data_IF_574414815172
#
_entry.id   IF_574414815172
#
_cell.length_a   1.000
_cell.length_b   1.000
_cell.length_c   1.000
_cell.angle_alpha   90.00
_cell.angle_beta   90.00
_cell.angle_gamma   90.00
#
_symmetry.space_group_name_H-M   'P 1'
#
loop_
_entity.id
_entity.type
_entity.pdbx_description
1 polymer ?
#
# COMPACT_ATOMS: atom_id res chain seq x y z
N UNK A 1 24.80 16.78 -7.84
CA UNK A 1 23.60 16.68 -7.14
C UNK A 1 23.41 16.80 -5.99
N UNK A 2 22.36 17.39 -5.12
CA UNK A 2 22.28 17.85 -3.76
C UNK A 2 20.55 17.27 -3.47
N UNK A 3 21.03 16.24 -2.62
CA UNK A 3 19.36 16.09 -1.93
C UNK A 3 18.51 17.00 -0.60
N UNK A 4 17.95 17.68 -0.82
CA UNK A 4 17.39 18.10 0.19
C UNK A 4 15.72 18.03 0.64
N UNK A 5 15.82 17.86 1.72
CA UNK A 5 14.20 17.26 2.66
C UNK A 5 13.80 18.97 2.95
N UNK A 6 12.55 18.33 1.68
CA UNK A 6 11.89 19.73 1.96
C UNK A 6 10.30 19.54 2.09
N UNK A 7 9.94 20.24 3.14
CA UNK A 7 8.23 20.53 4.04
C UNK A 7 7.05 21.61 3.16
N UNK A 8 6.21 21.08 2.85
CA UNK A 8 4.92 21.92 2.44
C UNK A 8 4.42 22.53 3.99
N UNK A 9 3.12 23.19 3.38
CA UNK A 9 2.61 24.10 4.18
C UNK A 9 1.56 22.75 5.19
N UNK A 10 1.41 21.81 4.50
CA UNK A 10 -0.06 20.64 5.06
C UNK A 10 1.19 19.45 6.11
N UNK A 11 2.26 20.17 6.31
CA UNK A 11 3.08 19.39 6.66
C UNK A 11 3.86 18.07 5.88
N UNK A 12 3.30 17.68 4.83
CA UNK A 12 4.53 16.65 4.25
C UNK A 12 5.77 16.76 3.71
N UNK A 13 6.65 15.95 4.40
CA UNK A 13 8.07 15.81 4.46
C UNK A 13 8.11 14.68 3.59
N UNK A 14 9.02 15.45 1.82
CA UNK A 14 9.23 15.08 0.48
C UNK A 14 10.72 15.05 0.37
N UNK A 15 11.68 14.24 -0.16
CA UNK A 15 12.89 14.65 -0.83
C UNK A 15 12.81 14.80 -2.46
N UNK A 16 13.39 15.89 -2.09
CA UNK A 16 14.04 16.21 -3.91
C UNK A 16 15.63 16.83 -4.12
N UNK A 17 16.10 16.24 -5.56
CA UNK A 17 17.11 16.76 -5.89
C UNK A 17 17.65 17.55 -6.76
N UNK A 18 18.36 18.74 -5.94
CA UNK A 18 18.70 19.99 -6.93
C UNK A 18 20.38 19.86 -7.48
N UNK A 19 20.79 20.90 -8.45
CA UNK A 19 22.08 20.79 -8.93
C UNK A 19 22.47 21.76 -8.31
N UNK A 20 22.18 22.40 -7.13
CA UNK A 20 23.21 23.16 -6.52
C UNK A 20 21.98 23.50 -5.21
N UNK A 21 22.36 24.11 -4.43
CA UNK A 21 21.74 25.19 -3.30
C UNK A 21 20.80 26.36 -4.05
N UNK A 22 21.65 27.09 -4.97
CA UNK A 22 21.13 28.07 -5.41
C UNK A 22 20.15 28.21 -6.99
N UNK A 23 20.13 26.66 -7.37
CA UNK A 23 19.43 25.90 -8.02
C UNK A 23 18.48 25.45 -7.20
N UNK A 24 18.01 25.03 -5.93
CA UNK A 24 16.65 25.31 -5.38
C UNK A 24 16.46 26.90 -5.04
N UNK A 25 17.17 27.63 -4.78
CA UNK A 25 16.59 29.36 -4.36
C UNK A 25 16.06 29.56 -5.45
N UNK A 26 16.27 29.48 -6.55
CA UNK A 26 16.10 30.32 -8.09
C UNK A 26 14.48 29.48 -8.39
N UNK A 27 14.32 28.27 -7.78
CA UNK A 27 13.51 27.13 -8.49
C UNK A 27 11.47 27.18 -6.97
N UNK A 28 12.52 27.30 -6.14
CA UNK A 28 11.59 27.95 -5.15
C UNK A 28 11.00 29.74 -5.38
N UNK A 29 11.62 30.47 -5.67
CA UNK A 29 11.42 32.44 -5.91
C UNK A 29 10.62 31.72 -7.16
N UNK A 30 10.76 31.07 -8.26
CA UNK A 30 9.91 30.86 -9.37
C UNK A 30 8.79 30.27 -8.57
N UNK A 31 8.84 29.73 -7.71
CA UNK A 31 7.36 28.37 -7.47
C UNK A 31 6.99 27.39 -8.11
N UNK A 32 8.19 27.21 -8.56
CA UNK A 32 8.62 26.07 -9.62
C UNK A 32 8.62 24.32 -8.39
N UNK A 33 7.98 24.48 -7.67
CA UNK A 33 8.57 23.58 -6.53
C UNK A 33 7.00 23.30 -6.40
N UNK A 34 6.61 21.97 -6.56
CA UNK A 34 5.18 21.47 -5.91
C UNK A 34 5.41 20.29 -4.95
N UNK A 35 4.76 20.39 -4.13
CA UNK A 35 4.24 19.36 -3.41
C UNK A 35 3.98 17.86 -4.22
N UNK A 36 4.28 17.14 -4.35
CA UNK A 36 3.85 15.70 -4.54
C UNK A 36 2.37 15.10 -4.30
N UNK A 37 2.11 15.28 -3.33
CA UNK A 37 1.01 15.20 -2.45
C UNK A 37 -0.27 15.65 -2.31
N UNK A 38 0.36 17.31 -2.12
CA UNK A 38 -1.17 17.98 -2.41
C UNK A 38 -0.77 19.66 -3.33
N UNK A 39 -0.10 19.48 -3.83
CA UNK A 39 0.02 20.60 -5.57
C UNK A 39 0.64 21.96 -4.71
N UNK A 40 0.83 22.22 -3.61
CA UNK A 40 1.19 23.31 -2.80
C UNK A 40 2.36 24.10 -3.14
N UNK A 41 2.85 24.80 -3.91
CA UNK A 41 3.72 25.55 -4.22
C UNK A 41 4.89 26.20 -3.13
N UNK A 42 4.06 26.39 -2.07
CA UNK A 42 4.67 27.00 -0.86
C UNK A 42 5.46 25.74 -0.01
N UNK A 43 6.42 26.02 -0.23
CA UNK A 43 7.93 24.79 0.21
C UNK A 43 8.52 24.97 1.01
N UNK A 44 9.04 24.48 2.35
CA UNK A 44 10.11 24.90 2.99
C UNK A 44 11.00 24.00 2.95
N UNK A 45 12.33 24.79 2.91
CA UNK A 45 13.93 23.67 3.38
C UNK A 45 13.44 23.13 5.13
N UNK A 46 13.64 21.62 4.97
CA UNK A 46 13.52 21.16 5.95
C UNK A 46 15.01 21.29 7.05
N UNK A 47 15.34 21.47 8.10
CA UNK A 47 16.15 21.85 8.69
C UNK A 47 16.65 20.58 8.91
N UNK A 48 17.73 20.09 8.75
CA UNK A 48 18.39 18.72 8.32
C UNK A 48 18.84 18.52 9.86
N UNK A 49 18.18 18.20 10.61
CA UNK A 49 18.39 17.59 12.22
C UNK A 49 19.66 16.20 12.02
N UNK A 50 20.85 16.15 12.48
CA UNK A 50 21.45 15.23 12.45
C UNK A 50 20.56 13.93 13.40
N UNK A 51 20.94 13.28 13.14
CA UNK A 51 20.35 11.82 13.79
C UNK A 51 21.20 11.61 14.83
N UNK A 52 20.25 12.14 16.17
CA UNK A 52 21.12 11.91 17.39
C UNK A 52 20.76 10.03 17.15
N UNK A 53 21.47 9.24 17.46
CA UNK A 53 21.17 8.06 17.52
C UNK A 53 21.26 7.62 19.18
N UNK A 54 19.95 7.94 19.82
CA UNK A 54 19.92 7.37 20.98
C UNK A 54 20.06 5.85 21.11
N UNK A 55 21.12 5.35 21.65
CA UNK A 55 21.57 4.42 21.57
C UNK A 55 20.75 3.24 22.81
N UNK A 56 19.86 2.21 21.98
CA UNK A 56 18.71 1.45 22.46
C UNK A 56 17.74 0.29 21.93
N UNK A 57 18.88 -0.82 20.96
CA UNK A 57 18.75 -1.64 20.68
C UNK A 57 19.45 -2.60 19.91
N UNK A 58 19.74 -3.49 20.14
CA UNK A 58 20.77 -4.19 18.91
C UNK A 58 20.71 -4.57 17.66
N UNK A 59 21.43 -4.21 16.77
CA UNK A 59 21.73 -4.54 14.98
C UNK A 59 22.20 -6.13 15.02
N UNK A 60 21.37 -6.92 13.98
CA UNK A 60 22.02 -8.16 13.35
C UNK A 60 21.37 -8.25 12.21
N UNK A 61 21.91 -9.06 10.78
CA UNK A 61 22.45 -8.03 9.78
C UNK A 61 21.47 -8.49 8.44
N UNK A 62 22.05 -7.72 7.41
CA UNK A 62 21.76 -7.72 6.02
C UNK A 62 21.79 -9.32 5.27
N UNK A 63 21.27 -9.38 4.63
CA UNK A 63 21.23 -10.44 3.29
C UNK A 63 20.38 -9.78 2.21
N UNK A 64 21.19 -9.47 1.17
CA UNK A 64 20.82 -9.64 -0.20
C UNK A 64 19.66 -9.37 -0.92
N UNK A 65 19.61 -8.95 -2.18
CA UNK A 65 18.57 -8.30 -3.05
C UNK A 65 17.78 -9.85 -3.38
N UNK A 66 16.00 -9.95 -3.22
CA UNK A 66 15.17 -10.53 -3.55
C UNK A 66 14.22 -9.81 -4.37
N UNK A 67 13.12 -10.18 -5.41
CA UNK A 67 12.45 -8.88 -6.21
C UNK A 67 10.87 -9.23 -5.28
N UNK A 68 10.88 -8.53 -4.52
CA UNK A 68 9.53 -8.42 -3.72
C UNK A 68 8.37 -7.69 -4.18
N UNK A 69 7.66 -7.67 -4.59
CA UNK A 69 6.28 -7.17 -4.53
C UNK A 69 6.28 -5.66 -4.41
N UNK A 70 4.91 -5.12 -5.23
CA UNK A 70 4.93 -3.82 -4.99
C UNK A 70 4.98 -3.22 -3.62
N UNK A 71 5.40 -2.51 -2.82
CA UNK A 71 5.17 -1.78 -2.21
C UNK A 71 3.96 -1.98 -1.08
N UNK A 72 4.93 -1.92 0.20
CA UNK A 72 4.33 -1.22 1.52
C UNK A 72 4.20 -0.02 0.73
N UNK A 73 3.24 1.56 0.64
CA UNK A 73 2.72 2.64 0.05
C UNK A 73 3.18 2.69 1.92
N UNK A 74 4.79 3.41 1.53
CA UNK A 74 4.59 4.25 2.67
C UNK A 74 3.37 5.38 2.71
N UNK A 75 2.28 5.57 2.85
CA UNK A 75 1.54 6.60 3.57
C UNK A 75 1.69 7.12 4.71
N UNK A 76 1.73 8.63 4.82
CA UNK A 76 2.08 9.26 6.41
C UNK A 76 1.07 8.48 6.80
N UNK A 77 1.66 8.22 8.57
CA UNK A 77 0.88 7.48 9.44
C UNK A 77 -0.87 8.07 10.03
N UNK A 78 -1.20 8.94 9.61
CA UNK A 78 -2.70 9.61 9.90
C UNK A 78 -3.68 9.27 8.32
N UNK A 79 -3.06 8.74 7.18
CA UNK A 79 -3.61 8.15 6.47
C UNK A 79 -3.68 6.51 6.39
N UNK A 80 -2.65 5.72 6.32
CA UNK A 80 -2.76 4.72 7.32
C UNK A 80 -3.28 4.12 8.04
N UNK A 81 -4.10 4.84 9.21
CA UNK A 81 -4.84 4.81 9.86
C UNK A 81 -6.30 4.91 9.78
N UNK A 82 -6.85 5.87 8.60
CA UNK A 82 -7.86 5.91 8.23
C UNK A 82 -8.14 5.04 7.20
N UNK A 83 -7.32 4.56 6.59
CA UNK A 83 -7.35 3.12 5.99
C UNK A 83 -7.51 1.60 6.27
N UNK A 84 -7.19 1.55 7.08
CA UNK A 84 -7.06 0.60 8.06
C UNK A 84 -8.47 0.53 8.75
N UNK A 85 -9.38 1.52 8.91
CA UNK A 85 -10.38 1.67 9.64
C UNK A 85 -11.67 1.36 7.93
N UNK A 86 -10.87 1.86 7.05
CA UNK A 86 -12.06 1.46 5.85
C UNK A 86 -11.90 0.19 5.55
N UNK A 87 -11.23 -0.41 5.56
CA UNK A 87 -10.82 -2.05 5.09
C UNK A 87 -11.12 -2.68 6.35
N UNK A 88 -11.23 -2.54 7.71
CA UNK A 88 -11.95 -3.44 8.32
C UNK A 88 -13.41 -2.95 8.17
N UNK A 89 -13.94 -1.91 7.73
CA UNK A 89 -15.84 -2.14 8.05
C UNK A 89 -16.29 -2.43 6.44
N UNK A 90 -15.25 -2.71 5.06
CA UNK A 90 -15.50 -3.19 4.16
C UNK A 90 -15.54 -4.62 4.52
N UNK A 91 -15.10 -5.62 5.81
CA UNK A 91 -14.33 -6.69 5.90
C UNK A 91 -15.27 -7.22 6.21
N UNK A 92 -16.14 -6.36 7.64
CA UNK A 92 -17.16 -6.97 8.43
C UNK A 92 -18.40 -6.95 7.54
N UNK A 93 -18.56 -6.04 6.40
CA UNK A 93 -20.06 -6.15 5.85
C UNK A 93 -19.66 -7.06 5.05
N UNK A 94 -18.68 -7.66 3.88
CA UNK A 94 -18.37 -9.07 3.04
C UNK A 94 -18.36 -10.21 3.89
N UNK A 95 -17.67 -9.94 5.26
CA UNK A 95 -18.64 -11.24 6.07
C UNK A 95 -19.49 -11.44 6.67
N UNK A 96 -20.17 -10.53 6.77
CA UNK A 96 -21.96 -10.26 6.94
C UNK A 96 -22.98 -11.01 5.34
N UNK A 97 -22.35 -10.97 4.96
CA UNK A 97 -23.45 -10.53 3.65
C UNK A 97 -22.67 -12.34 2.77
N UNK A 98 -21.91 -12.35 2.84
CA UNK A 98 -20.94 -13.60 2.21
C UNK A 98 -21.22 -14.88 2.48
N UNK A 99 -20.59 -16.29 2.33
CA UNK A 99 -20.26 -17.16 3.10
C UNK A 99 -19.39 -17.77 2.77
N UNK A 100 -18.41 -18.06 4.05
CA UNK A 100 -17.06 -18.89 3.95
C UNK A 100 -16.96 -20.21 3.58
N UNK A 101 -16.84 -20.63 2.48
CA UNK A 101 -16.78 -21.85 1.77
C UNK A 101 -15.01 -22.13 1.86
N UNK A 102 -14.39 -21.49 2.35
CA UNK A 102 -12.41 -22.19 2.83
C UNK A 102 -11.80 -22.37 1.41
N UNK A 103 -11.26 -23.55 1.67
CA UNK A 103 -10.52 -24.29 0.69
C UNK A 103 -11.16 -24.72 -0.49
N UNK A 104 -12.79 -24.61 -0.83
CA UNK A 104 -14.02 -25.10 -1.84
C UNK A 104 -14.14 -23.98 -2.63
N UNK A 105 -13.06 -22.75 -2.57
CA UNK A 105 -14.11 -21.33 -2.82
C UNK A 105 -13.72 -22.00 -4.81
N UNK A 106 -12.97 -22.43 -5.05
CA UNK A 106 -12.73 -22.69 -6.84
C UNK A 106 -13.67 -23.53 -7.34
N UNK A 107 -14.08 -24.72 -6.92
CA UNK A 107 -15.28 -25.89 -6.94
C UNK A 107 -16.71 -24.69 -6.68
N UNK A 108 -16.87 -24.73 -5.77
CA UNK A 108 -17.80 -23.59 -5.38
C UNK A 108 -18.29 -22.86 -6.76
N UNK A 109 -17.26 -21.87 -6.89
CA UNK A 109 -17.44 -20.60 -7.80
C UNK A 109 -17.60 -21.47 -9.05
N UNK A 110 -17.05 -22.15 -9.41
CA UNK A 110 -17.45 -22.64 -11.08
C UNK A 110 -19.09 -23.54 -10.78
N UNK A 111 -19.31 -24.28 -9.81
CA UNK A 111 -20.47 -24.86 -9.61
C UNK A 111 -21.59 -23.73 -9.78
N UNK A 112 -21.55 -22.24 -9.45
CA UNK A 112 -22.26 -21.57 -9.01
C UNK A 112 -22.57 -21.10 -10.14
N UNK A 113 -21.51 -20.81 -11.48
CA UNK A 113 -21.03 -20.44 -12.85
C UNK A 113 -21.95 -21.21 -13.74
N UNK A 114 -21.96 -22.80 -13.42
CA UNK A 114 -22.55 -24.07 -14.50
C UNK A 114 -23.79 -23.90 -13.97
N UNK A 115 -23.82 -23.61 -12.79
CA UNK A 115 -25.95 -23.54 -12.27
C UNK A 115 -26.23 -24.77 -11.68
N UNK A 116 -24.74 -25.77 -11.58
CA UNK A 116 -25.09 -26.97 -10.28
C UNK A 116 -25.62 -26.67 -8.66
N UNK A 117 -25.24 -25.14 -8.23
CA UNK A 117 -25.52 -24.89 -7.28
C UNK A 117 -26.24 -23.30 -7.10
N UNK A 118 -26.68 -23.24 -6.10
CA UNK A 118 -27.51 -21.58 -5.97
C UNK A 118 -26.54 -20.72 -6.36
N UNK A 119 -27.19 -19.42 -6.81
CA UNK A 119 -26.49 -17.64 -6.79
C UNK A 119 -26.22 -17.00 -5.30
N UNK A 120 -24.99 -17.63 -5.41
CA UNK A 120 -24.49 -16.84 -3.81
C UNK A 120 -23.23 -15.91 -3.83
N UNK A 121 -23.12 -15.38 -2.92
CA UNK A 121 -22.16 -14.83 -2.44
C UNK A 121 -21.27 -16.08 -1.85
N UNK A 122 -20.27 -15.98 -2.20
CA UNK A 122 -18.94 -16.75 -1.46
C UNK A 122 -17.60 -15.95 -0.85
N UNK A 123 -17.18 -16.37 -0.27
CA UNK A 123 -16.00 -16.20 0.07
C UNK A 123 -14.59 -16.93 0.91
N UNK A 124 -13.77 -17.77 0.24
CA UNK A 124 -12.77 -18.17 0.58
C UNK A 124 -11.56 -18.32 -0.03
N UNK A 125 -10.63 -19.34 0.09
CA UNK A 125 -9.33 -19.73 -0.08
C UNK A 125 -9.07 -20.10 -1.47
N UNK A 126 -8.17 -19.54 -2.35
CA UNK A 126 -7.55 -20.08 -3.82
C UNK A 126 -5.95 -19.75 -3.71
N UNK A 127 -5.47 -21.33 -4.57
CA UNK A 127 -4.32 -20.77 -4.84
C UNK A 127 -4.07 -20.19 -5.92
N UNK A 128 -3.08 -19.30 -6.14
CA UNK A 128 -2.35 -18.70 -6.95
C UNK A 128 -2.75 -19.13 -8.59
N UNK A 129 -3.03 -20.31 -8.59
CA UNK A 129 -2.83 -21.58 -9.98
C UNK A 129 -4.50 -21.41 -10.03
N UNK A 130 -5.42 -21.88 -8.93
CA UNK A 130 -6.61 -21.75 -9.18
C UNK A 130 -7.44 -20.67 -9.17
N UNK A 131 -6.95 -19.13 -8.89
CA UNK A 131 -7.36 -17.93 -9.11
C UNK A 131 -7.22 -17.64 -10.36
N UNK A 132 -6.14 -18.35 -11.14
CA UNK A 132 -6.06 -17.97 -12.21
C UNK A 132 -6.88 -18.71 -13.39
N UNK A 133 -7.15 -20.14 -13.27
CA UNK A 133 -7.88 -20.89 -13.60
C UNK A 133 -9.33 -20.60 -13.63
N UNK A 134 -10.05 -20.39 -12.73
CA UNK A 134 -11.40 -19.31 -12.36
C UNK A 134 -11.31 -17.67 -13.09
N UNK A 135 -10.26 -17.19 -13.57
CA UNK A 135 -10.90 -15.62 -14.55
C UNK A 135 -10.42 -16.36 -16.09
N UNK A 136 -9.64 -17.57 -16.30
CA UNK A 136 -9.51 -17.83 -17.64
C UNK A 136 -10.99 -18.93 -17.92
N UNK A 137 -11.60 -18.98 -16.99
CA UNK A 137 -12.91 -20.25 -17.06
C UNK A 137 -14.01 -18.89 -16.99
N UNK A 138 -13.76 -17.26 -16.71
CA UNK A 138 -14.85 -16.07 -16.63
C UNK A 138 -15.38 -16.16 -15.92
N UNK A 139 -14.83 -16.45 -15.00
CA UNK A 139 -15.25 -16.52 -13.06
C UNK A 139 -14.54 -15.06 -12.46
N UNK A 140 -15.26 -14.32 -12.63
CA UNK A 140 -15.07 -12.80 -11.98
C UNK A 140 -14.77 -13.32 -10.47
N UNK A 141 -13.48 -13.03 -10.36
CA UNK A 141 -12.86 -13.64 -8.88
C UNK A 141 -12.15 -11.74 -8.26
N UNK A 142 -12.44 -11.72 -7.28
CA UNK A 142 -11.82 -10.08 -6.63
C UNK A 142 -10.98 -10.75 -5.29
N UNK A 143 -9.52 -10.36 -5.60
CA UNK A 143 -8.76 -10.54 -4.04
C UNK A 143 -8.85 -10.06 -3.00
N UNK A 144 -9.37 -10.26 -2.47
CA UNK A 144 -9.69 -9.59 -0.72
C UNK A 144 -8.33 -8.65 -0.24
N UNK A 145 -8.56 -7.48 0.43
CA UNK A 145 -7.15 -6.97 1.00
C UNK A 145 -7.08 -7.78 2.70
N UNK A 146 -7.11 -8.95 2.48
CA UNK A 146 -6.79 -10.10 3.85
C UNK A 146 -5.15 -10.37 4.08
N UNK A 147 -4.87 -9.56 5.02
CA UNK A 147 -3.15 -10.01 5.60
C UNK A 147 -3.76 -10.85 6.54
N UNK A 148 -3.65 -12.09 6.37
CA UNK A 148 -3.81 -12.80 7.63
C UNK A 148 -2.46 -13.03 8.46
N UNK A 149 -2.47 -12.44 9.29
CA UNK A 149 -1.69 -12.31 10.25
C UNK A 149 -0.62 -13.57 10.64
N UNK A 150 -1.23 -14.67 10.53
CA UNK A 150 -0.16 -15.86 10.54
C UNK A 150 0.76 -16.57 9.35
N UNK A 151 0.44 -15.85 8.30
CA UNK A 151 1.23 -15.70 6.95
C UNK A 151 2.31 -14.45 6.97
N UNK A 152 2.46 -13.59 7.90
CA UNK A 152 3.57 -12.75 7.69
C UNK A 152 4.46 -12.98 8.38
N UNK A 153 5.54 -13.99 7.62
CA UNK A 153 6.92 -14.47 8.42
C UNK A 153 8.26 -13.79 7.34
#
# INVERSE_FOLDING_TARGET
MIRYALKCDNDHVFESWFASGAAFDKLCAAGQIECPVCGISAVTKALMAPRVNTAGEKPQPQSGPSPDLPAKADLPPPAQAELAKAIGALRERIERETENVGKRFAEEARAIHTGDAPERAIRGEATGKDAKALIDDGISIMPLPYIDPKKVN
#
